data_IF_720985166469
#
_entry.id   IF_720985166469
#
_cell.length_a   1.000
_cell.length_b   1.000
_cell.length_c   1.000
_cell.angle_alpha   90.00
_cell.angle_beta   90.00
_cell.angle_gamma   90.00
#
_symmetry.space_group_name_H-M   'P 1'
#
loop_
_entity.id
_entity.type
_entity.pdbx_description
1 polymer ?
#
# COMPACT_ATOMS: atom_id res chain seq x y z
N UNK A 1 -4.53 56.46 -23.33
CA UNK A 1 -2.89 55.69 -23.62
C UNK A 1 -2.47 55.35 -21.61
N UNK A 2 -2.41 54.21 -22.13
CA UNK A 2 -1.91 53.91 -20.70
C UNK A 2 -2.79 54.21 -19.45
N UNK A 3 -2.70 53.07 -18.34
CA UNK A 3 -1.87 51.88 -17.81
C UNK A 3 -2.51 50.63 -17.52
N UNK A 4 -2.43 49.53 -18.81
CA UNK A 4 -2.64 48.25 -18.82
C UNK A 4 -1.57 47.73 -18.04
N UNK A 5 -1.98 48.21 -16.48
CA UNK A 5 -1.41 47.25 -15.30
C UNK A 5 -2.16 46.43 -14.60
N UNK A 6 -3.39 46.17 -14.29
CA UNK A 6 -4.10 45.41 -13.00
C UNK A 6 -4.56 44.24 -13.42
N UNK A 7 -3.48 43.31 -14.62
CA UNK A 7 -4.28 42.40 -15.53
C UNK A 7 -2.99 41.32 -14.98
N UNK A 8 -1.85 41.64 -14.78
CA UNK A 8 -0.59 40.77 -14.24
C UNK A 8 -1.15 40.22 -12.64
N UNK A 9 -1.67 40.03 -11.83
CA UNK A 9 -2.17 39.33 -10.56
C UNK A 9 -2.44 38.01 -10.82
N UNK A 10 -3.04 37.49 -11.66
CA UNK A 10 -3.79 36.17 -11.74
C UNK A 10 -3.04 35.02 -12.47
N UNK A 11 -1.73 35.05 -12.32
CA UNK A 11 -0.85 34.12 -12.86
C UNK A 11 0.18 33.45 -12.02
N UNK A 12 0.17 32.45 -11.83
CA UNK A 12 1.38 32.03 -10.72
C UNK A 12 0.59 31.74 -9.27
N UNK A 13 -0.37 31.04 -9.28
CA UNK A 13 -0.33 29.68 -8.00
C UNK A 13 -1.20 28.94 -8.67
N UNK A 14 -0.89 28.06 -9.69
CA UNK A 14 -1.38 26.32 -9.46
C UNK A 14 -0.10 25.72 -9.18
N UNK A 15 0.56 25.57 -8.24
CA UNK A 15 1.19 24.66 -7.47
C UNK A 15 0.09 23.31 -8.03
N UNK A 16 0.10 22.47 -8.28
CA UNK A 16 -0.54 20.50 -8.71
C UNK A 16 0.52 20.45 -7.43
N UNK A 17 0.30 20.10 -6.42
CA UNK A 17 1.14 19.51 -5.88
C UNK A 17 0.98 18.01 -6.34
N UNK A 18 2.61 17.46 -7.07
CA UNK A 18 2.71 16.30 -7.53
C UNK A 18 3.12 15.59 -5.67
N UNK A 19 2.02 15.39 -5.23
CA UNK A 19 2.50 14.57 -4.25
C UNK A 19 2.45 12.91 -4.19
N UNK A 20 3.13 12.35 -3.96
CA UNK A 20 3.16 10.98 -4.10
C UNK A 20 2.10 10.62 -3.88
N UNK A 21 1.05 9.81 -4.04
CA UNK A 21 -0.47 9.82 -3.90
C UNK A 21 -0.28 7.58 -3.03
N UNK A 22 -0.51 7.97 -1.89
CA UNK A 22 -0.90 7.09 -1.01
C UNK A 22 -1.87 5.89 -1.99
N UNK A 23 -1.04 4.88 -2.51
CA UNK A 23 -1.58 3.47 -2.75
C UNK A 23 -0.95 2.22 -2.70
N UNK A 24 -1.94 1.24 -3.22
CA UNK A 24 -1.35 -0.41 -3.18
C UNK A 24 -2.06 -0.91 -4.49
N UNK A 25 -1.01 -1.84 -4.98
CA UNK A 25 -0.60 -2.85 -6.10
C UNK A 25 -0.57 -3.97 -5.82
N UNK A 26 -1.25 -5.09 -6.48
CA UNK A 26 -0.65 -6.28 -6.82
C UNK A 26 0.19 -6.29 -7.79
N UNK A 27 1.59 -7.29 -7.17
CA UNK A 27 2.29 -7.50 -8.24
C UNK A 27 2.38 -8.58 -9.00
N UNK A 28 2.14 -8.28 -10.24
CA UNK A 28 2.35 -9.53 -11.26
C UNK A 28 3.56 -10.32 -11.57
N UNK A 29 5.09 -9.95 -11.53
CA UNK A 29 6.14 -10.63 -10.83
C UNK A 29 7.07 -9.56 -9.72
N UNK A 30 6.88 -10.95 -8.46
CA UNK A 30 8.03 -10.60 -7.63
C UNK A 30 9.29 -10.47 -7.66
N UNK A 31 9.53 -9.37 -7.07
CA UNK A 31 11.29 -8.84 -6.87
C UNK A 31 11.79 -10.48 -6.04
N UNK A 32 12.75 -10.60 -6.75
CA UNK A 32 13.65 -12.32 -6.33
C UNK A 32 14.27 -12.11 -5.13
N UNK A 33 14.94 -10.86 -4.39
CA UNK A 33 14.70 -10.39 -3.18
C UNK A 33 14.02 -10.72 -1.77
N UNK A 34 12.61 -10.22 -2.14
CA UNK A 34 11.44 -10.10 -1.97
C UNK A 34 10.57 -12.02 -1.57
N UNK A 35 10.82 -12.48 -2.95
CA UNK A 35 10.32 -13.69 -2.88
C UNK A 35 10.68 -14.90 -1.70
N UNK A 36 12.67 -14.50 -1.96
CA UNK A 36 13.42 -15.58 -1.53
C UNK A 36 13.47 -15.29 0.43
N UNK A 37 12.65 -14.23 1.01
CA UNK A 37 12.14 -13.81 2.06
C UNK A 37 10.90 -14.30 2.46
N UNK A 38 9.63 -14.39 1.83
CA UNK A 38 8.94 -14.54 2.04
C UNK A 38 8.73 -16.50 2.31
N UNK A 39 7.89 -16.06 4.02
CA UNK A 39 7.31 -17.66 4.02
C UNK A 39 6.35 -17.65 4.22
N UNK A 40 6.13 -19.18 3.82
CA UNK A 40 4.92 -19.96 3.11
C UNK A 40 4.03 -20.55 4.16
N UNK A 41 4.35 -20.68 5.79
CA UNK A 41 3.87 -21.03 6.99
C UNK A 41 3.05 -19.36 7.50
N UNK A 42 3.57 -18.24 7.11
CA UNK A 42 2.69 -17.15 7.60
C UNK A 42 1.31 -16.82 6.82
N UNK A 43 0.65 -16.26 7.29
CA UNK A 43 -0.97 -15.77 6.82
C UNK A 43 -0.78 -14.04 6.09
N UNK A 44 -0.07 -13.44 6.71
CA UNK A 44 0.36 -12.12 6.44
C UNK A 44 1.41 -11.60 6.62
N UNK A 45 2.35 -11.07 5.76
CA UNK A 45 4.09 -10.76 6.06
C UNK A 45 3.96 -9.20 5.72
N UNK A 46 4.72 -8.53 6.29
CA UNK A 46 5.79 -7.33 6.01
C UNK A 46 6.89 -7.30 5.48
N UNK A 47 7.42 -7.00 4.42
CA UNK A 47 8.74 -6.78 4.09
C UNK A 47 9.24 -5.61 3.14
N UNK A 48 10.03 -5.08 3.71
CA UNK A 48 10.52 -4.15 3.48
C UNK A 48 11.76 -4.05 2.96
N UNK A 49 12.49 -3.37 1.56
CA UNK A 49 13.50 -2.91 1.17
C UNK A 49 14.18 -1.56 1.16
N UNK A 50 14.38 -1.54 2.08
CA UNK A 50 15.47 0.12 2.69
C UNK A 50 14.13 0.60 3.21
N UNK A 51 14.05 1.97 3.08
CA UNK A 51 13.09 2.91 3.57
C UNK A 51 11.42 3.17 2.67
N UNK A 52 12.09 3.09 1.23
CA UNK A 52 10.87 3.42 0.42
C UNK A 52 10.06 2.17 -0.18
N UNK A 53 10.28 0.61 -0.18
CA UNK A 53 9.21 -0.17 -0.54
C UNK A 53 9.00 -0.86 0.00
N UNK A 54 8.40 -1.12 0.90
CA UNK A 54 7.31 -2.12 1.58
C UNK A 54 6.36 -2.87 0.95
N UNK A 55 6.45 -4.07 0.74
CA UNK A 55 5.86 -4.82 0.23
C UNK A 55 4.78 -5.85 1.52
N UNK A 56 3.46 -6.43 1.02
CA UNK A 56 2.43 -7.03 2.06
C UNK A 56 2.07 -8.42 1.37
N UNK A 57 2.45 -9.33 1.76
CA UNK A 57 2.02 -10.79 1.51
C UNK A 57 1.57 -10.94 2.12
N UNK A 58 0.28 -12.06 1.61
CA UNK A 58 -0.81 -12.15 2.40
C UNK A 58 -1.49 -13.71 1.17
N UNK A 59 -1.43 -15.14 2.36
CA UNK A 59 -1.59 -16.30 1.98
C UNK A 59 -3.29 -16.47 1.93
N UNK A 60 -3.64 -16.50 1.24
CA UNK A 60 -5.41 -17.09 0.79
C UNK A 60 -5.81 -18.00 0.51
N UNK A 61 -6.43 -19.38 0.67
CA UNK A 61 -7.44 -20.09 -0.31
C UNK A 61 -8.47 -18.98 -1.37
N UNK A 62 -9.34 -17.91 -0.88
CA UNK A 62 -9.96 -17.13 -1.22
C UNK A 62 -9.45 -16.32 -2.30
N UNK A 63 -10.33 -15.57 -3.08
CA UNK A 63 -9.88 -14.07 -4.21
C UNK A 63 -10.02 -12.95 -3.18
N UNK A 64 -9.05 -12.15 -3.30
CA UNK A 64 -8.88 -11.17 -2.46
C UNK A 64 -8.61 -9.66 -3.09
N UNK A 65 -9.83 -8.78 -2.67
CA UNK A 65 -9.38 -7.79 -2.85
C UNK A 65 -8.73 -6.70 -1.47
N UNK A 66 -8.21 -5.88 -2.36
CA UNK A 66 -7.51 -4.69 -1.20
C UNK A 66 -7.91 -3.23 -1.19
N UNK A 67 -7.95 -2.62 -0.06
CA UNK A 67 -8.66 -1.69 -0.48
C UNK A 67 -7.59 -0.79 0.86
N UNK A 68 -7.52 0.84 0.71
CA UNK A 68 -6.66 1.15 1.46
C UNK A 68 -7.46 2.57 2.43
N UNK A 69 -7.21 2.70 3.27
CA UNK A 69 -8.73 3.81 4.10
C UNK A 69 -7.38 4.17 5.65
N UNK A 70 -7.64 5.49 5.44
CA UNK A 70 -6.76 6.48 6.18
C UNK A 70 -8.07 6.63 7.19
N UNK A 71 -7.16 6.49 8.61
CA UNK A 71 -8.25 7.09 9.71
C UNK A 71 -7.33 7.66 11.13
N UNK A 72 -7.66 8.88 10.97
CA UNK A 72 -6.50 9.62 11.79
C UNK A 72 -5.16 9.88 11.34
N UNK A 73 -4.30 8.73 12.03
CA UNK A 73 -2.64 9.00 11.69
C UNK A 73 -2.54 6.91 11.28
N UNK A 74 -3.78 6.13 11.07
CA UNK A 74 -3.40 4.82 11.38
C UNK A 74 -3.63 4.73 9.58
N UNK A 75 -2.75 4.22 8.96
CA UNK A 75 -3.29 3.37 7.61
C UNK A 75 -3.94 2.17 7.84
N UNK A 76 -5.10 1.75 7.61
CA UNK A 76 -5.88 1.00 7.10
C UNK A 76 -5.24 -0.17 6.17
N UNK A 77 -4.95 -0.76 5.94
CA UNK A 77 -5.01 -1.77 4.64
C UNK A 77 -6.07 -2.87 4.73
N UNK A 78 -7.34 -3.14 3.99
CA UNK A 78 -8.56 -4.03 4.06
C UNK A 78 -8.87 -4.67 3.14
N UNK A 79 -8.63 -5.73 3.39
CA UNK A 79 -9.01 -7.18 2.52
C UNK A 79 -9.99 -7.84 2.68
N UNK A 80 -10.65 -8.18 1.70
CA UNK A 80 -12.03 -8.72 1.73
C UNK A 80 -11.39 -10.07 1.07
N UNK A 81 -12.07 -10.98 1.39
CA UNK A 81 -11.86 -12.10 0.64
C UNK A 81 -13.33 -12.22 0.27
N UNK A 82 -13.39 -12.99 -1.28
CA UNK A 82 -14.64 -13.54 -1.57
C UNK A 82 -14.36 -14.75 -1.29
N UNK A 83 -16.15 -15.39 -1.19
CA UNK A 83 -16.40 -16.93 -1.26
C UNK A 83 -16.27 -18.08 -2.38
N UNK A 84 -15.55 -17.44 -3.12
CA UNK A 84 -14.88 -17.75 -4.48
C UNK A 84 -13.52 -18.72 -3.79
N UNK A 85 -14.25 -20.07 -2.91
CA UNK A 85 -12.40 -21.04 -2.38
C UNK A 85 -11.98 -21.47 -3.65
N UNK A 86 -10.86 -21.48 -3.76
CA UNK A 86 -9.75 -22.05 -4.38
C UNK A 86 -8.77 -22.60 -3.91
N UNK A 87 -9.12 -24.04 -4.30
CA UNK A 87 -8.76 -25.39 -3.79
C UNK A 87 -7.25 -25.17 -3.01
N UNK A 88 -6.45 -24.52 -3.99
CA UNK A 88 -5.19 -24.19 -3.47
C UNK A 88 -4.76 -23.03 -2.56
N UNK A 89 -3.83 -22.89 -1.78
CA UNK A 89 -3.29 -21.78 -0.86
C UNK A 89 -2.40 -20.98 -2.00
N UNK A 90 -3.25 -19.39 -1.97
CA UNK A 90 -2.36 -18.42 -3.11
C UNK A 90 -1.57 -17.70 -2.45
N UNK A 91 -0.51 -17.36 -2.95
CA UNK A 91 0.52 -15.74 -2.47
C UNK A 91 -0.53 -14.50 -3.26
N UNK A 92 -0.45 -14.03 -2.28
CA UNK A 92 -1.00 -12.08 -3.07
C UNK A 92 0.21 -11.02 -2.09
N UNK A 93 1.11 -10.79 -3.44
CA UNK A 93 1.98 -9.89 -3.20
C UNK A 93 1.68 -7.95 -3.40
N UNK A 94 1.56 -7.40 -2.50
CA UNK A 94 1.19 -6.10 -2.95
C UNK A 94 2.41 -5.06 -2.66
N UNK A 95 2.70 -4.60 -3.57
CA UNK A 95 3.21 -3.31 -3.22
C UNK A 95 2.56 -2.05 -2.32
N UNK A 96 3.24 -1.48 -1.39
CA UNK A 96 2.74 -0.29 -0.86
C UNK A 96 3.25 1.01 -0.78
N UNK A 97 2.98 1.80 -1.46
CA UNK A 97 3.90 3.03 -1.64
C UNK A 97 2.95 4.21 -1.13
N UNK A 98 3.24 4.56 0.38
CA UNK A 98 3.37 5.46 1.21
C UNK A 98 2.71 6.83 1.08
N UNK A 99 3.44 6.92 -0.17
CA UNK A 99 3.40 8.41 -0.78
C UNK A 99 4.26 9.54 0.01
N UNK A 100 4.00 10.62 0.25
CA UNK A 100 4.43 11.93 1.33
C UNK A 100 3.53 11.71 2.28
N UNK A 101 3.00 10.72 2.84
CA UNK A 101 2.35 10.97 4.25
C UNK A 101 3.11 9.72 4.92
N UNK A 102 3.68 10.04 6.19
CA UNK A 102 4.23 9.66 6.74
C UNK A 102 2.83 9.27 8.35
N UNK A 103 2.08 8.25 8.07
CA UNK A 103 0.51 7.65 8.61
C UNK A 103 2.03 6.85 9.90
N UNK A 104 1.40 6.82 11.25
CA UNK A 104 2.07 6.74 12.70
C UNK A 104 2.19 5.03 12.77
N UNK A 105 1.15 4.24 11.90
CA UNK A 105 0.50 2.80 12.28
C UNK A 105 0.10 2.12 10.79
N UNK A 106 0.85 0.99 10.52
CA UNK A 106 0.03 0.15 9.64
C UNK A 106 -0.78 -0.50 10.34
N UNK A 107 -2.33 -0.67 9.93
CA UNK A 107 -3.11 -1.86 10.29
C UNK A 107 -3.51 -2.66 9.39
N UNK A 108 -4.16 -3.96 9.79
CA UNK A 108 -4.41 -4.88 8.64
C UNK A 108 -5.40 -5.29 8.86
N UNK A 109 -6.52 -5.06 8.28
CA UNK A 109 -8.20 -5.72 8.58
C UNK A 109 -8.24 -6.74 7.61
N UNK A 110 -8.82 -8.14 7.71
CA UNK A 110 -9.62 -9.17 6.85
C UNK A 110 -10.94 -8.93 7.03
N UNK A 111 -11.80 -8.76 6.10
CA UNK A 111 -13.13 -8.99 6.41
C UNK A 111 -13.63 -8.35 7.75
N UNK A 112 -13.10 -6.74 7.32
CA UNK A 112 -13.47 -5.81 8.72
C UNK A 112 -12.32 -6.24 10.22
N UNK A 113 -12.22 -7.65 10.37
CA UNK A 113 -11.01 -7.69 11.52
C UNK A 113 -9.78 -7.93 11.70
N UNK A 114 -9.72 -7.79 12.54
CA UNK A 114 -7.89 -6.87 12.65
C UNK A 114 -7.13 -8.25 12.51
N UNK A 115 -6.39 -8.66 11.62
CA UNK A 115 -5.17 -9.49 11.22
C UNK A 115 -3.68 -8.71 11.64
N UNK A 116 -3.29 -9.44 12.65
CA UNK A 116 -1.65 -8.54 12.81
C UNK A 116 -0.84 -9.46 12.00
N UNK A 117 0.25 -8.58 11.55
CA UNK A 117 1.35 -9.35 10.98
C UNK A 117 2.00 -10.35 11.92
N UNK A 118 2.41 -11.72 10.66
CA UNK A 118 2.98 -12.66 11.70
C UNK A 118 4.23 -12.57 12.08
N UNK A 119 5.02 -11.52 11.11
CA UNK A 119 6.51 -10.60 11.16
C UNK A 119 6.32 -10.06 10.13
N UNK A 120 7.90 -9.20 10.18
CA UNK A 120 8.23 -7.99 9.24
C UNK A 120 9.72 -8.79 9.35
N UNK A 121 9.89 -8.57 7.92
CA UNK A 121 11.78 -8.54 7.73
C UNK A 121 12.14 -7.46 6.92
N UNK A 122 13.52 -7.11 7.23
CA UNK A 122 14.11 -5.85 6.49
C UNK A 122 14.76 -6.48 5.32
N UNK A 123 14.94 -6.04 4.14
CA UNK A 123 16.01 -6.65 3.39
C UNK A 123 16.85 -5.51 2.28
N UNK A 124 18.09 -5.60 2.33
CA UNK A 124 19.32 -4.97 1.95
C UNK A 124 19.79 -5.38 0.24
#
# INVERSE_FOLDING_TARGET
MKRLFSLMLVAIIILAACNSKLSISELQSVPSKVQDVIKSDSTLQMITNGEKNTYIVFHSTEAVSVELEVTENILNIKFNTTNQENTELKQYVYKLNRGDSEHDTINVLVNEENMPFDGGRTIF
#
